data_IF_865945163450
#
_entry.id   IF_865945163450
#
_cell.length_a   1.000
_cell.length_b   1.000
_cell.length_c   1.000
_cell.angle_alpha   90.00
_cell.angle_beta   90.00
_cell.angle_gamma   90.00
#
_symmetry.space_group_name_H-M   'P 1'
#
loop_
_entity.id
_entity.type
_entity.pdbx_description
1 polymer ?
#
# COMPACT_ATOMS: atom_id res chain seq x y z
N UNK A 1 -20.73 7.07 -12.05
CA UNK A 1 -19.98 6.86 -10.35
C UNK A 1 -19.02 8.18 -10.42
N UNK A 2 -19.22 8.40 -9.10
CA UNK A 2 -17.75 9.49 -8.68
C UNK A 2 -16.74 8.62 -7.92
N UNK A 3 -15.56 8.53 -8.44
CA UNK A 3 -14.63 7.61 -8.23
C UNK A 3 -12.80 8.94 -7.56
N UNK A 4 -12.56 8.55 -6.64
CA UNK A 4 -11.56 9.48 -6.25
C UNK A 4 -10.12 8.53 -6.49
N UNK A 5 -9.24 9.10 -6.73
CA UNK A 5 -7.81 8.59 -7.11
C UNK A 5 -6.89 9.22 -5.50
N UNK A 6 -6.22 7.95 -4.87
CA UNK A 6 -5.03 8.25 -3.95
C UNK A 6 -3.49 8.03 -4.55
N UNK A 7 -2.82 8.54 -3.99
CA UNK A 7 -2.65 9.28 -3.03
C UNK A 7 -3.12 11.17 -4.05
N UNK A 8 -3.36 11.07 -4.62
CA UNK A 8 -3.39 12.75 -5.70
C UNK A 8 -4.74 13.23 -5.08
N UNK A 9 -5.81 12.62 -4.54
CA UNK A 9 -7.00 13.04 -4.50
C UNK A 9 -7.71 13.59 -5.06
N UNK A 10 -7.38 12.82 -6.67
CA UNK A 10 -7.99 13.77 -7.91
C UNK A 10 -9.37 12.69 -7.62
N UNK A 11 -10.80 13.58 -8.04
CA UNK A 11 -11.96 13.14 -8.15
C UNK A 11 -12.47 13.65 -9.45
N UNK A 12 -13.10 12.20 -9.98
CA UNK A 12 -13.57 12.71 -11.65
C UNK A 12 -14.80 11.23 -11.96
N UNK A 13 -16.00 11.30 -12.88
CA UNK A 13 -16.83 10.75 -12.72
C UNK A 13 -16.21 9.61 -13.94
N UNK A 14 -16.80 8.12 -13.72
CA UNK A 14 -16.27 7.00 -14.44
C UNK A 14 -17.60 6.62 -15.60
N UNK A 15 -17.05 6.79 -16.81
CA UNK A 15 -18.14 7.09 -18.50
C UNK A 15 -18.41 5.37 -18.69
N UNK A 16 -17.03 4.69 -18.81
CA UNK A 16 -17.42 3.23 -18.93
C UNK A 16 -17.07 2.26 -18.68
N UNK A 17 -17.14 1.37 -18.39
CA UNK A 17 -16.00 0.45 -17.58
C UNK A 17 -16.15 -0.79 -19.03
N UNK A 18 -14.87 -1.40 -19.62
CA UNK A 18 -14.72 -2.35 -20.06
C UNK A 18 -13.80 -3.48 -19.25
N UNK A 19 -14.25 -5.10 -20.27
CA UNK A 19 -13.18 -6.40 -20.10
C UNK A 19 -13.05 -7.27 -21.07
N UNK A 20 -12.07 -7.27 -21.14
CA UNK A 20 -11.64 -7.96 -22.96
C UNK A 20 -12.52 -7.72 -23.98
N UNK A 21 -12.72 -6.59 -24.04
CA UNK A 21 -13.55 -5.14 -25.30
C UNK A 21 -14.65 -5.15 -25.12
N UNK A 22 -15.36 -6.27 -23.91
CA UNK A 22 -16.92 -6.06 -23.99
C UNK A 22 -17.22 -4.96 -22.80
N UNK A 23 -18.00 -4.18 -22.95
CA UNK A 23 -18.46 -3.49 -22.36
C UNK A 23 -19.41 -3.84 -21.18
N UNK A 24 -19.34 -3.67 -19.65
CA UNK A 24 -19.83 -4.03 -18.65
C UNK A 24 -20.53 -3.21 -18.14
N UNK A 25 -21.83 -3.60 -17.21
CA UNK A 25 -22.95 -2.71 -16.62
C UNK A 25 -22.17 -2.14 -15.12
N UNK A 26 -21.45 -2.89 -14.54
CA UNK A 26 -20.69 -3.29 -13.35
C UNK A 26 -19.60 -4.16 -13.24
N UNK A 27 -18.68 -3.81 -12.50
CA UNK A 27 -17.30 -4.66 -12.26
C UNK A 27 -17.12 -5.17 -10.77
N UNK A 28 -17.39 -6.52 -10.64
CA UNK A 28 -17.23 -7.41 -9.33
C UNK A 28 -15.83 -7.68 -8.71
N UNK A 29 -15.30 -8.10 -7.62
CA UNK A 29 -14.24 -8.44 -6.87
C UNK A 29 -13.37 -9.12 -8.01
N UNK A 30 -12.43 -9.23 -8.39
CA UNK A 30 -12.00 -9.95 -9.10
C UNK A 30 -11.20 -9.74 -10.26
N UNK A 31 -12.60 -9.03 -11.07
CA UNK A 31 -12.21 -8.49 -12.54
C UNK A 31 -11.14 -7.52 -12.88
N UNK A 32 -10.52 -7.91 -13.82
CA UNK A 32 -9.34 -6.97 -14.39
C UNK A 32 -10.14 -6.41 -15.63
N UNK A 33 -10.53 -5.13 -14.81
CA UNK A 33 -11.30 -3.77 -16.10
C UNK A 33 -10.54 -2.90 -16.20
N UNK A 34 -10.60 -2.15 -17.18
CA UNK A 34 -10.46 -0.95 -17.60
C UNK A 34 -11.65 0.00 -17.69
N UNK A 35 -11.52 1.40 -16.80
CA UNK A 35 -12.48 2.07 -17.20
C UNK A 35 -12.18 3.61 -17.71
N UNK A 36 -12.98 4.10 -18.23
CA UNK A 36 -13.05 5.52 -18.82
C UNK A 36 -13.57 6.31 -17.51
N UNK A 37 -12.36 7.75 -17.52
CA UNK A 37 -12.54 8.47 -16.89
C UNK A 37 -12.37 10.19 -17.20
N UNK A 38 -13.32 11.29 -17.21
CA UNK A 38 -12.97 12.34 -17.82
C UNK A 38 -11.96 13.70 -16.68
N UNK A 39 -11.78 14.09 -18.01
CA UNK A 39 -10.86 15.54 -17.40
C UNK A 39 -9.51 14.79 -16.32
N UNK A 40 -9.18 14.30 -16.93
CA UNK A 40 -7.66 13.72 -15.86
C UNK A 40 -6.82 13.32 -16.89
N UNK A 41 -5.84 14.08 -16.97
CA UNK A 41 -4.61 13.71 -18.10
C UNK A 41 -3.65 12.33 -17.96
N UNK A 42 -3.36 11.17 -18.70
CA UNK A 42 -2.22 10.13 -18.54
C UNK A 42 -1.23 10.60 -17.41
N UNK A 43 -0.84 11.85 -17.15
CA UNK A 43 0.44 11.97 -16.52
C UNK A 43 0.05 12.54 -15.22
N UNK A 44 -1.52 12.48 -14.82
CA UNK A 44 -1.59 12.98 -13.20
C UNK A 44 -1.97 11.75 -12.43
N UNK A 45 -2.16 10.34 -13.48
CA UNK A 45 -1.77 9.31 -12.77
C UNK A 45 -1.01 8.44 -13.14
N UNK A 46 -0.77 7.45 -12.37
CA UNK A 46 0.59 6.49 -12.38
C UNK A 46 0.01 4.91 -11.84
N UNK A 47 1.06 4.04 -12.33
CA UNK A 47 0.60 2.60 -11.71
C UNK A 47 0.78 2.69 -10.31
N UNK A 48 0.09 2.04 -9.50
CA UNK A 48 0.00 2.27 -7.79
C UNK A 48 -0.83 2.82 -7.13
N UNK A 49 -1.47 3.66 -8.24
CA UNK A 49 -2.63 4.73 -7.74
C UNK A 49 -3.84 3.91 -7.31
N UNK A 50 -4.56 4.15 -6.23
CA UNK A 50 -5.86 3.23 -6.03
C UNK A 50 -7.14 4.45 -5.79
N UNK A 51 -7.80 3.32 -6.97
CA UNK A 51 -9.62 4.01 -7.35
C UNK A 51 -10.39 3.75 -6.33
N UNK A 52 -11.29 4.83 -5.71
CA UNK A 52 -12.31 4.63 -4.90
C UNK A 52 -13.81 4.97 -4.90
N UNK A 53 -14.86 4.48 -4.63
CA UNK A 53 -16.03 5.06 -4.65
C UNK A 53 -15.61 7.01 -3.98
N UNK A 54 -15.95 8.13 -4.66
CA UNK A 54 -15.64 9.25 -3.85
C UNK A 54 -16.67 9.54 -2.56
N UNK A 55 -18.13 8.76 -2.68
CA UNK A 55 -18.68 8.89 -1.69
C UNK A 55 -18.88 7.69 -0.42
N UNK A 56 -18.02 6.66 -0.73
CA UNK A 56 -18.07 5.58 0.34
C UNK A 56 -16.64 5.18 0.75
N UNK A 57 -16.29 5.84 1.50
CA UNK A 57 -14.99 5.58 2.44
C UNK A 57 -13.93 6.14 1.00
N UNK A 58 -13.79 7.55 0.66
CA UNK A 58 -12.57 7.27 -0.67
C UNK A 58 -11.35 7.17 0.08
N UNK A 59 -10.29 6.36 -0.95
CA UNK A 59 -8.84 6.09 -0.68
C UNK A 59 -8.15 7.62 -0.27
N UNK A 60 -7.01 7.17 0.61
CA UNK A 60 -6.29 8.04 0.97
C UNK A 60 -4.99 7.93 0.78
N UNK A 61 -3.52 8.58 1.02
CA UNK A 61 -2.37 8.70 0.97
C UNK A 61 -2.35 8.07 2.41
N UNK A 62 -1.13 7.72 2.56
CA UNK A 62 -0.60 6.96 4.19
C UNK A 62 0.33 8.28 4.00
N UNK A 63 0.15 8.76 5.36
CA UNK A 63 1.87 9.63 5.76
C UNK A 63 2.74 8.41 6.20
N UNK A 64 2.48 7.53 7.16
CA UNK A 64 3.08 6.42 7.78
C UNK A 64 1.83 5.21 8.03
N UNK A 65 2.27 4.28 8.06
CA UNK A 65 1.84 2.46 8.66
C UNK A 65 2.52 1.72 9.43
N UNK A 66 1.71 1.52 10.30
CA UNK A 66 2.30 0.52 11.00
C UNK A 66 2.43 -0.47 10.68
N UNK A 67 2.94 -2.33 10.62
CA UNK A 67 2.73 -2.89 10.01
C UNK A 67 3.48 -4.41 10.92
N UNK A 68 3.06 -5.93 11.10
CA UNK A 68 3.98 -6.70 11.53
C UNK A 68 4.87 -6.86 10.43
N UNK A 69 6.03 -7.12 10.44
CA UNK A 69 7.28 -7.75 9.43
C UNK A 69 8.09 -8.34 10.04
N UNK A 70 8.16 -9.56 9.19
CA UNK A 70 9.09 -11.41 9.58
C UNK A 70 10.16 -10.98 8.70
N UNK A 71 11.24 -10.96 9.10
CA UNK A 71 12.67 -10.66 8.37
C UNK A 71 12.90 -12.30 7.82
N UNK A 72 12.54 -12.11 6.46
CA UNK A 72 13.28 -13.50 6.06
C UNK A 72 14.60 -13.60 5.83
N UNK A 73 15.40 -14.51 4.80
CA UNK A 73 16.94 -14.66 4.72
C UNK A 73 17.31 -13.18 4.18
N UNK A 74 18.25 -12.39 5.27
CA UNK A 74 18.43 -11.09 4.81
C UNK A 74 19.96 -11.84 5.68
N UNK A 75 21.04 -10.96 5.11
CA UNK A 75 22.34 -11.95 5.44
C UNK A 75 22.93 -10.60 6.58
N UNK A 76 22.23 -9.32 6.97
CA UNK A 76 22.37 -7.97 7.73
C UNK A 76 21.18 -8.23 8.93
N UNK A 77 21.55 -6.83 9.37
CA UNK A 77 20.38 -6.43 10.85
C UNK A 77 19.81 -5.17 9.90
N UNK A 78 18.03 -5.02 9.96
CA UNK A 78 17.88 -4.12 9.97
C UNK A 78 17.78 -3.35 11.22
N UNK A 79 17.54 -2.17 11.04
CA UNK A 79 17.47 -0.67 12.40
C UNK A 79 16.69 0.03 11.74
N UNK A 80 16.76 0.99 12.32
CA UNK A 80 15.75 2.47 12.11
C UNK A 80 16.35 3.20 10.73
N UNK A 81 15.49 4.01 9.89
CA UNK A 81 16.07 3.99 8.91
C UNK A 81 16.64 3.58 7.59
N UNK A 82 16.07 2.51 7.95
CA UNK A 82 16.60 1.37 6.47
C UNK A 82 15.81 1.79 5.56
N UNK A 83 15.83 1.66 4.40
CA UNK A 83 14.59 2.21 3.48
C UNK A 83 14.75 0.94 2.28
N UNK A 84 14.24 0.08 2.33
CA UNK A 84 13.52 -0.95 1.38
C UNK A 84 12.71 -0.43 0.12
N UNK A 85 12.44 -0.88 -1.20
CA UNK A 85 11.33 -0.65 -1.41
C UNK A 85 10.50 -1.88 -0.94
N UNK A 86 9.14 -1.52 -1.54
CA UNK A 86 8.04 -2.40 -0.60
C UNK A 86 6.81 -2.31 -1.94
N UNK A 87 6.75 -3.74 -2.08
CA UNK A 87 5.46 -3.77 -3.24
C UNK A 87 4.40 -4.14 -2.44
N UNK A 88 3.12 -3.51 -2.88
CA UNK A 88 2.40 -3.06 -2.07
C UNK A 88 1.07 -3.27 -2.78
N UNK A 89 0.78 -4.50 -3.67
CA UNK A 89 -0.71 -4.24 -4.69
C UNK A 89 -0.10 -3.79 -6.04
N UNK A 90 -0.26 -3.10 -6.76
CA UNK A 90 0.61 -2.49 -7.52
C UNK A 90 1.52 -1.50 -7.51
N UNK A 91 1.29 -0.93 -6.26
CA UNK A 91 2.51 0.14 -6.16
C UNK A 91 3.79 -0.28 -5.57
N UNK A 92 4.64 0.54 -6.34
CA UNK A 92 5.92 -0.10 -5.73
C UNK A 92 7.10 1.12 -5.78
N UNK A 93 7.09 1.29 -4.04
CA UNK A 93 7.76 2.46 -3.46
C UNK A 93 8.70 2.29 -2.13
N UNK A 94 9.19 3.07 -1.90
CA UNK A 94 10.58 2.61 -0.85
C UNK A 94 10.18 3.36 0.16
N UNK A 95 10.40 2.80 0.88
CA UNK A 95 9.56 3.12 2.55
C UNK A 95 10.49 2.77 3.82
N UNK A 96 10.43 3.88 4.22
CA UNK A 96 11.84 4.15 5.34
C UNK A 96 10.85 2.94 6.54
N UNK A 97 12.34 2.66 6.99
CA UNK A 97 11.88 1.51 8.67
C UNK A 97 11.90 2.68 9.87
N UNK A 98 10.83 4.06 10.19
CA UNK A 98 10.66 4.92 10.74
C UNK A 98 11.24 4.51 11.93
N UNK A 99 10.43 3.41 12.30
CA UNK A 99 10.69 3.21 13.74
C UNK A 99 10.39 1.58 14.00
N UNK A 100 10.91 0.77 14.49
CA UNK A 100 11.11 -0.36 14.98
C UNK A 100 10.34 -0.46 16.41
N UNK A 101 9.21 -0.61 16.29
CA UNK A 101 8.35 -0.66 18.08
C UNK A 101 8.63 -1.60 18.97
N UNK A 102 8.47 -2.73 17.92
CA UNK A 102 8.49 -3.89 18.89
C UNK A 102 9.32 -5.37 18.35
N UNK A 103 9.46 -6.08 18.97
CA UNK A 103 9.92 -7.25 18.87
C UNK A 103 8.66 -8.40 19.07
N UNK A 104 8.16 -9.27 18.25
CA UNK A 104 6.83 -9.98 18.54
C UNK A 104 7.53 -11.54 18.36
N UNK A 105 6.66 -12.05 19.43
CA UNK A 105 6.98 -14.10 18.32
C UNK A 105 6.23 -13.94 17.62
N UNK A 106 6.91 -14.87 16.16
CA UNK A 106 5.74 -15.20 15.09
C UNK A 106 5.00 -15.61 14.82
N UNK A 107 4.83 -16.44 15.99
CA UNK A 107 3.58 -17.25 15.91
C UNK A 107 2.30 -16.81 16.72
N UNK A 108 2.45 -16.24 17.97
CA UNK A 108 1.79 -15.46 19.08
C UNK A 108 1.34 -14.37 18.72
N UNK A 109 2.39 -13.30 18.53
CA UNK A 109 2.23 -12.12 18.14
C UNK A 109 2.48 -11.27 19.76
N UNK A 110 2.35 -11.97 20.65
CA UNK A 110 3.19 -11.59 22.20
C UNK A 110 5.02 -10.17 21.52
N UNK A 111 4.81 -9.69 21.98
CA UNK A 111 6.28 -8.98 22.36
C UNK A 111 7.12 -9.48 23.27
N UNK A 112 8.06 -9.20 22.74
CA UNK A 112 9.46 -10.18 23.86
C UNK A 112 10.26 -9.06 23.92
N UNK A 113 10.62 -8.00 22.97
CA UNK A 113 11.46 -6.83 23.33
C UNK A 113 10.85 -5.43 22.84
N UNK A 114 10.75 -4.75 23.76
CA UNK A 114 10.14 -3.16 23.00
C UNK A 114 11.36 -2.54 22.77
N UNK A 115 10.71 -1.10 22.03
CA UNK A 115 11.71 -0.40 20.98
C UNK A 115 13.35 -0.87 20.79
N UNK A 116 13.18 -2.33 20.04
CA UNK A 116 14.87 -3.02 19.84
C UNK A 116 15.50 -2.21 18.66
N UNK A 117 16.94 -1.79 19.28
CA UNK A 117 17.67 -1.61 18.00
C UNK A 117 17.64 -1.72 16.63
N UNK A 118 17.62 -3.32 16.37
CA UNK A 118 17.76 -3.74 15.14
C UNK A 118 17.38 -5.20 15.32
N UNK A 119 16.41 -5.55 13.94
CA UNK A 119 15.84 -7.01 13.66
C UNK A 119 16.64 -7.61 12.79
N UNK A 120 16.63 -9.01 12.70
CA UNK A 120 17.83 -9.58 12.09
C UNK A 120 16.69 -10.96 11.34
N UNK A 121 17.40 -11.58 10.48
CA UNK A 121 16.37 -13.23 9.91
C UNK A 121 15.87 -13.69 10.78
N UNK A 122 14.31 -13.77 10.57
CA UNK A 122 13.52 -14.82 11.57
C UNK A 122 12.93 -14.33 12.55
N UNK A 123 13.37 -12.66 12.84
CA UNK A 123 12.75 -12.16 13.44
C UNK A 123 11.29 -11.60 13.23
N UNK A 124 10.18 -11.81 14.37
CA UNK A 124 8.83 -10.46 13.78
C UNK A 124 9.01 -9.69 14.80
N UNK A 125 8.40 -8.15 13.71
CA UNK A 125 8.30 -7.13 14.75
C UNK A 125 7.25 -6.36 14.11
N UNK A 126 6.59 -5.10 14.91
CA UNK A 126 5.70 -3.91 14.70
C UNK A 126 6.66 -3.03 14.37
N UNK A 127 6.65 -2.71 13.16
CA UNK A 127 7.53 -1.54 12.36
C UNK A 127 6.53 -0.51 12.10
N UNK A 128 6.88 0.95 12.06
CA UNK A 128 6.38 2.02 11.30
C UNK A 128 7.20 2.25 10.52
N UNK A 129 6.39 2.06 9.13
CA UNK A 129 6.82 2.39 7.97
C UNK A 129 6.70 3.78 7.07
N UNK A 130 7.50 4.55 6.87
CA UNK A 130 6.80 5.85 6.21
C UNK A 130 7.47 5.74 4.63
N UNK A 131 6.22 5.87 3.92
CA UNK A 131 6.54 5.71 2.06
C UNK A 131 7.44 7.28 2.03
N UNK A 132 7.96 6.98 1.02
CA UNK A 132 9.28 8.31 0.60
C UNK A 132 8.90 8.96 -0.61
#
# INVERSE_FOLDING_TARGET
>A
MLVTFAPAALTTEVKSVEMHHEALTEALPGDNVGFNVKNISVKELRRGYVAGDSKNQPPRGAADFTAQVIVLNHPGQISNGYTPVLDCHTAHIACKFAEIKEKCDRRTGKTTEENPKSIKSGDAAIVMLQPT
#
